data_IF_329389071619
#
_entry.id   IF_329389071619
#
_cell.length_a   1.000
_cell.length_b   1.000
_cell.length_c   1.000
_cell.angle_alpha   90.00
_cell.angle_beta   90.00
_cell.angle_gamma   90.00
#
_symmetry.space_group_name_H-M   'P 1'
#
loop_
_entity.id
_entity.type
_entity.pdbx_description
1 polymer ?
#
# COMPACT_ATOMS: atom_id res chain seq x y z
N UNK A 1 -17.85 -29.89 -15.01
CA UNK A 1 -19.25 -30.16 -14.44
C UNK A 1 -19.89 -29.91 -13.58
N UNK A 2 -20.44 -28.80 -13.55
CA UNK A 2 -21.18 -27.78 -12.24
C UNK A 2 -21.55 -29.10 -11.27
N UNK A 3 -21.00 -29.43 -9.92
CA UNK A 3 -21.75 -30.02 -8.40
C UNK A 3 -23.08 -30.48 -8.83
N UNK A 4 -23.83 -29.62 -8.70
CA UNK A 4 -25.30 -29.64 -9.16
C UNK A 4 -25.45 -30.59 -9.89
N UNK A 5 -25.02 -30.87 -11.48
CA UNK A 5 -25.86 -31.90 -12.31
C UNK A 5 -25.82 -33.03 -11.90
N UNK A 6 -24.13 -33.36 -11.32
CA UNK A 6 -23.79 -34.80 -10.73
C UNK A 6 -24.98 -34.90 -9.72
N UNK A 7 -25.42 -33.85 -8.58
CA UNK A 7 -26.49 -33.97 -7.56
C UNK A 7 -27.80 -34.42 -8.19
N UNK A 8 -28.04 -33.72 -9.25
CA UNK A 8 -29.57 -34.02 -9.84
C UNK A 8 -29.60 -35.21 -10.48
N UNK A 9 -28.64 -35.76 -11.17
CA UNK A 9 -28.07 -37.21 -11.80
C UNK A 9 -29.20 -38.20 -10.36
N UNK A 10 -27.77 -38.01 -9.69
CA UNK A 10 -28.11 -38.88 -8.48
C UNK A 10 -29.27 -39.29 -7.67
N UNK A 11 -30.48 -37.85 -7.83
CA UNK A 11 -30.90 -38.13 -6.81
C UNK A 11 -32.67 -38.28 -8.04
N UNK A 12 -31.93 -38.67 -9.15
CA UNK A 12 -33.22 -39.26 -9.87
C UNK A 12 -32.70 -41.04 -10.11
N UNK A 13 -31.65 -41.78 -9.24
CA UNK A 13 -31.53 -43.09 -8.94
C UNK A 13 -30.94 -43.50 -9.82
N UNK A 14 -30.37 -42.89 -10.14
CA UNK A 14 -28.96 -42.84 -11.66
C UNK A 14 -27.30 -43.24 -10.62
N UNK A 15 -26.85 -44.33 -10.91
CA UNK A 15 -25.49 -44.34 -9.84
C UNK A 15 -24.37 -43.97 -11.38
N UNK A 16 -23.49 -43.09 -10.72
CA UNK A 16 -22.71 -42.35 -12.22
C UNK A 16 -21.53 -42.86 -10.98
N UNK A 17 -20.72 -43.43 -11.88
CA UNK A 17 -19.37 -43.62 -11.77
C UNK A 17 -18.21 -42.96 -12.75
N UNK A 18 -17.62 -42.52 -11.94
CA UNK A 18 -16.00 -41.94 -12.60
C UNK A 18 -14.39 -42.80 -12.84
N UNK A 19 -14.50 -42.57 -13.94
CA UNK A 19 -13.50 -43.85 -14.62
C UNK A 19 -12.67 -42.51 -14.94
N UNK A 20 -10.79 -42.21 -14.82
CA UNK A 20 -9.89 -41.58 -15.57
C UNK A 20 -9.54 -42.74 -16.74
N UNK A 21 -9.10 -41.78 -17.78
CA UNK A 21 -8.50 -42.68 -19.02
C UNK A 21 -7.07 -41.63 -19.51
N UNK A 22 -6.24 -42.41 -19.66
CA UNK A 22 -4.77 -41.82 -20.09
C UNK A 22 -5.55 -40.61 -21.60
N UNK A 23 -5.03 -39.19 -21.85
CA UNK A 23 -5.28 -38.70 -23.08
C UNK A 23 -4.14 -38.71 -24.19
N UNK A 24 -4.54 -38.76 -24.85
CA UNK A 24 -3.78 -38.64 -26.32
C UNK A 24 -3.36 -40.04 -26.50
N UNK A 25 -3.52 -40.86 -26.63
CA UNK A 25 -2.94 -42.31 -26.44
C UNK A 25 -4.37 -43.03 -27.76
N UNK A 26 -5.17 -42.10 -28.62
CA UNK A 26 -6.25 -42.76 -29.42
C UNK A 26 -7.34 -43.36 -29.32
N UNK A 27 -7.91 -43.43 -27.76
CA UNK A 27 -9.34 -43.85 -27.51
C UNK A 27 -10.09 -42.99 -27.76
N UNK A 28 -10.62 -43.24 -29.08
CA UNK A 28 -11.72 -42.39 -29.86
C UNK A 28 -12.85 -41.61 -29.27
N UNK A 29 -13.48 -41.81 -28.28
CA UNK A 29 -14.19 -41.23 -27.16
C UNK A 29 -13.82 -40.70 -26.79
N UNK A 30 -12.46 -40.41 -25.96
CA UNK A 30 -11.53 -39.50 -25.68
C UNK A 30 -11.15 -38.50 -26.23
N UNK A 31 -10.49 -38.82 -26.87
CA UNK A 31 -10.51 -37.85 -28.33
C UNK A 31 -11.24 -36.96 -29.44
N UNK A 32 -12.50 -37.35 -29.21
CA UNK A 32 -13.65 -36.79 -29.87
C UNK A 32 -14.25 -35.81 -28.77
N UNK A 33 -14.01 -36.00 -27.43
CA UNK A 33 -14.66 -35.20 -26.21
C UNK A 33 -13.63 -34.08 -26.42
N UNK A 34 -11.84 -34.35 -26.07
CA UNK A 34 -10.98 -33.59 -26.21
C UNK A 34 -10.98 -32.32 -27.50
N UNK A 35 -11.39 -32.78 -28.44
CA UNK A 35 -11.65 -32.19 -29.76
C UNK A 35 -12.97 -30.96 -29.53
N UNK A 36 -13.63 -31.58 -29.25
CA UNK A 36 -14.89 -30.54 -28.66
C UNK A 36 -14.51 -29.72 -28.14
N UNK A 37 -14.15 -29.95 -26.55
CA UNK A 37 -13.38 -29.36 -25.69
C UNK A 37 -12.75 -27.96 -26.72
N UNK A 38 -11.45 -28.22 -27.13
CA UNK A 38 -10.78 -27.61 -27.79
C UNK A 38 -11.94 -26.43 -28.81
N UNK A 39 -12.47 -27.00 -29.54
CA UNK A 39 -13.67 -26.22 -30.48
C UNK A 39 -14.05 -25.13 -29.93
N UNK A 40 -14.95 -25.49 -28.31
CA UNK A 40 -15.87 -24.79 -27.89
C UNK A 40 -14.62 -23.47 -27.05
N UNK A 41 -14.00 -24.24 -26.51
CA UNK A 41 -12.74 -23.44 -26.02
C UNK A 41 -11.99 -22.35 -26.84
N UNK A 42 -11.95 -22.77 -28.42
CA UNK A 42 -11.70 -21.65 -29.17
C UNK A 42 -13.21 -20.61 -29.85
N UNK A 43 -14.14 -21.44 -29.77
CA UNK A 43 -15.51 -19.72 -29.88
C UNK A 43 -15.06 -18.40 -28.25
N UNK A 44 -16.21 -17.32 -29.17
CA UNK A 44 -15.75 -16.50 -28.49
C UNK A 44 -16.96 -16.39 -27.51
N UNK A 45 -17.97 -17.29 -27.61
CA UNK A 45 -18.99 -17.62 -26.85
C UNK A 45 -18.82 -17.31 -25.40
N UNK A 46 -18.42 -16.32 -24.86
CA UNK A 46 -18.74 -16.09 -23.32
C UNK A 46 -19.90 -16.38 -22.56
N UNK A 47 -19.82 -17.56 -22.50
CA UNK A 47 -21.20 -18.46 -21.89
C UNK A 47 -21.12 -17.89 -20.35
N UNK A 48 -20.94 -16.89 -20.18
CA UNK A 48 -21.68 -16.27 -18.47
C UNK A 48 -22.68 -15.53 -18.40
N UNK A 49 -23.53 -17.00 -17.85
CA UNK A 49 -25.29 -16.45 -17.95
C UNK A 49 -25.03 -14.97 -16.89
N UNK A 50 -24.44 -14.74 -16.25
CA UNK A 50 -25.11 -14.13 -14.84
C UNK A 50 -23.52 -13.65 -14.19
N UNK A 51 -23.31 -12.22 -14.17
CA UNK A 51 -21.84 -11.66 -12.93
C UNK A 51 -22.82 -12.24 -11.90
N UNK A 52 -21.99 -12.81 -11.24
CA UNK A 52 -21.97 -13.06 -9.55
C UNK A 52 -21.62 -11.72 -8.99
N UNK A 53 -22.92 -11.69 -7.92
CA UNK A 53 -22.69 -10.51 -6.84
C UNK A 53 -21.49 -10.05 -6.07
N UNK A 54 -20.59 -11.62 -5.62
CA UNK A 54 -18.93 -11.69 -4.98
C UNK A 54 -18.09 -10.66 -6.25
N UNK A 55 -18.24 -10.90 -7.59
CA UNK A 55 -17.65 -10.45 -8.68
C UNK A 55 -17.80 -9.24 -8.94
N UNK A 56 -18.92 -8.85 -8.96
CA UNK A 56 -19.46 -6.83 -9.21
C UNK A 56 -18.60 -5.98 -7.66
N UNK A 57 -18.92 -7.00 -6.51
CA UNK A 57 -18.41 -6.23 -5.36
C UNK A 57 -16.97 -6.21 -5.64
N UNK A 58 -15.93 -7.29 -5.64
CA UNK A 58 -14.68 -7.43 -6.21
C UNK A 58 -14.38 -6.08 -6.74
N UNK A 59 -15.35 -6.29 -8.38
CA UNK A 59 -14.97 -4.92 -9.27
C UNK A 59 -14.90 -3.65 -8.61
N UNK A 60 -16.31 -3.67 -7.96
CA UNK A 60 -16.47 -1.91 -7.27
C UNK A 60 -15.62 -1.92 -6.08
N UNK A 61 -15.19 -2.70 -5.34
CA UNK A 61 -14.20 -2.29 -4.40
C UNK A 61 -12.94 -2.00 -5.05
N UNK A 62 -12.39 -2.57 -5.95
CA UNK A 62 -11.22 -2.22 -7.26
C UNK A 62 -11.25 -0.94 -7.54
N UNK A 63 -12.10 -0.21 -8.13
CA UNK A 63 -12.48 0.40 -9.30
C UNK A 63 -12.65 1.86 -8.14
N UNK A 64 -13.42 1.91 -6.53
CA UNK A 64 -12.99 2.88 -5.51
C UNK A 64 -11.72 2.76 -5.16
N UNK A 65 -11.25 2.31 -4.80
CA UNK A 65 -9.44 1.80 -4.73
C UNK A 65 -9.31 2.72 -5.11
N UNK A 66 -9.39 2.37 -6.68
CA UNK A 66 -8.43 3.25 -7.50
C UNK A 66 -8.16 4.81 -7.71
N UNK A 67 -10.13 4.83 -7.82
CA UNK A 67 -10.36 6.38 -7.57
C UNK A 67 -10.06 6.87 -6.81
N UNK A 68 -9.96 6.55 -5.48
CA UNK A 68 -9.24 7.13 -4.08
C UNK A 68 -8.01 7.13 -4.20
N UNK A 69 -7.19 6.04 -4.95
CA UNK A 69 -5.58 6.45 -5.04
C UNK A 69 -5.52 7.52 -5.91
N UNK A 70 -6.08 8.23 -6.83
CA UNK A 70 -5.92 8.80 -8.15
C UNK A 70 -6.48 10.47 -7.38
N UNK A 71 -7.40 10.21 -6.82
CA UNK A 71 -7.70 11.58 -5.73
C UNK A 71 -6.63 12.25 -4.56
N UNK A 72 -6.39 11.20 -4.18
CA UNK A 72 -5.09 11.10 -3.18
C UNK A 72 -3.58 11.68 -3.47
N UNK A 73 -3.70 11.11 -4.71
CA UNK A 73 -2.06 11.38 -5.67
C UNK A 73 -2.37 13.02 -6.60
N UNK A 74 -3.51 13.79 -6.60
CA UNK A 74 -3.79 14.63 -7.29
C UNK A 74 -3.44 15.74 -6.34
N UNK A 75 -4.07 15.41 -4.92
CA UNK A 75 -3.77 16.59 -3.62
C UNK A 75 -2.18 16.80 -3.50
N UNK A 76 -1.30 16.56 -3.80
CA UNK A 76 0.05 16.69 -3.62
C UNK A 76 0.69 17.47 -2.50
N UNK A 77 -0.15 16.64 -1.27
CA UNK A 77 0.46 17.64 0.13
C UNK A 77 1.15 17.16 0.78
N UNK A 78 1.55 17.46 1.72
CA UNK A 78 2.86 16.67 2.71
C UNK A 78 2.60 15.20 3.08
N UNK A 79 1.65 14.74 3.39
CA UNK A 79 1.12 13.67 3.59
C UNK A 79 1.41 12.69 2.80
N UNK A 80 0.77 12.90 1.31
CA UNK A 80 0.90 11.89 0.09
C UNK A 80 2.55 11.85 -0.38
N UNK A 81 3.03 12.86 -0.16
CA UNK A 81 5.08 11.95 0.03
C UNK A 81 5.20 11.48 0.68
N UNK A 82 5.05 11.20 2.09
CA UNK A 82 5.58 10.03 2.97
C UNK A 82 4.44 8.73 2.47
N UNK A 83 3.33 8.77 2.11
CA UNK A 83 2.40 7.81 2.53
C UNK A 83 1.83 8.01 0.27
N UNK A 84 2.49 7.31 -0.29
CA UNK A 84 2.38 7.59 -1.52
C UNK A 84 0.77 6.92 -2.32
N UNK A 85 0.67 5.65 -0.84
CA UNK A 85 -0.40 4.60 -1.54
C UNK A 85 -1.81 5.12 -0.11
N UNK A 86 -2.73 5.06 -0.63
CA UNK A 86 -3.88 5.09 -0.05
C UNK A 86 -3.80 3.35 1.12
N UNK A 87 -3.53 2.58 0.63
CA UNK A 87 -3.69 1.14 1.05
C UNK A 87 -2.06 0.84 1.99
N UNK A 88 -0.84 2.10 1.93
CA UNK A 88 -0.15 2.02 2.76
C UNK A 88 -0.54 2.63 4.03
N UNK A 89 -0.79 0.89 5.29
CA UNK A 89 -0.31 1.48 6.76
C UNK A 89 0.88 2.07 7.13
N UNK A 90 0.75 2.95 8.40
CA UNK A 90 1.27 3.22 9.28
C UNK A 90 1.96 1.58 9.78
N UNK A 91 2.88 1.52 10.21
CA UNK A 91 3.47 0.54 11.05
C UNK A 91 3.00 0.87 12.77
N UNK A 92 2.18 -0.45 13.53
CA UNK A 92 2.25 -0.24 14.93
C UNK A 92 3.55 -0.26 15.44
N UNK A 93 3.72 0.70 16.17
CA UNK A 93 4.39 0.56 16.92
C UNK A 93 4.38 0.84 18.28
N UNK A 94 5.32 -0.29 19.31
CA UNK A 94 4.88 0.75 20.87
C UNK A 94 6.20 1.42 21.48
N UNK A 95 5.90 3.01 20.70
CA UNK A 95 6.78 4.02 21.32
C UNK A 95 6.09 4.38 22.58
N UNK A 96 7.28 4.94 23.55
CA UNK A 96 6.77 5.98 24.33
C UNK A 96 5.43 6.92 23.76
N UNK A 97 4.81 7.50 24.98
CA UNK A 97 3.68 8.77 24.39
C UNK A 97 4.45 9.63 23.46
N UNK A 98 4.97 10.54 24.34
CA UNK A 98 6.32 11.28 23.93
C UNK A 98 6.75 11.54 22.19
N UNK A 99 7.20 10.20 21.99
CA UNK A 99 7.80 9.82 20.76
C UNK A 99 7.14 10.02 19.72
N UNK A 100 5.80 9.18 20.04
CA UNK A 100 4.55 9.00 19.21
C UNK A 100 3.57 10.06 19.17
N UNK A 101 3.83 11.45 20.07
CA UNK A 101 3.57 12.35 19.83
C UNK A 101 4.26 13.14 18.46
N UNK A 102 5.10 12.68 18.43
CA UNK A 102 6.56 13.70 17.73
C UNK A 102 6.30 12.96 16.56
N UNK A 103 6.56 11.76 16.56
CA UNK A 103 6.14 10.75 15.34
C UNK A 103 4.99 11.51 14.61
N UNK A 104 3.55 11.57 15.28
CA UNK A 104 2.39 12.08 14.72
C UNK A 104 2.97 13.56 13.99
N UNK A 105 3.12 14.30 14.63
CA UNK A 105 3.51 15.91 14.23
C UNK A 105 4.44 15.72 12.74
N UNK A 106 5.24 14.93 12.94
CA UNK A 106 6.21 14.95 11.76
C UNK A 106 5.95 14.38 10.83
N UNK A 107 4.67 13.57 10.86
CA UNK A 107 4.09 12.87 9.76
C UNK A 107 2.84 13.96 9.10
N UNK A 108 2.68 14.77 9.67
CA UNK A 108 1.35 15.87 9.18
C UNK A 108 2.30 17.11 9.19
N UNK A 109 3.47 17.00 9.27
CA UNK A 109 4.43 18.25 8.60
C UNK A 109 4.18 19.36 9.69
N UNK A 110 3.82 19.37 10.38
CA UNK A 110 3.51 20.16 11.54
C UNK A 110 3.98 20.48 12.80
N UNK A 111 4.61 20.82 13.15
CA UNK A 111 6.06 21.21 14.29
C UNK A 111 6.00 22.37 14.47
N UNK A 112 6.30 22.89 16.14
CA UNK A 112 6.38 24.17 16.32
C UNK A 112 7.83 25.17 15.88
N UNK A 113 8.78 24.48 15.15
CA UNK A 113 9.45 24.82 14.46
C UNK A 113 8.86 25.32 12.79
N UNK A 114 8.20 24.24 12.37
CA UNK A 114 7.85 24.12 10.92
C UNK A 114 6.44 25.47 10.60
N UNK A 115 5.44 25.29 11.96
CA UNK A 115 4.37 26.07 11.76
C UNK A 115 4.06 26.97 12.74
N UNK A 116 4.21 27.26 14.16
CA UNK A 116 4.74 28.39 14.84
C UNK A 116 5.08 29.92 14.33
N UNK A 117 5.08 29.83 12.94
CA UNK A 117 5.24 30.92 12.96
C UNK A 117 3.89 31.74 11.79
N UNK A 118 3.46 30.42 11.57
CA UNK A 118 1.98 31.06 11.05
C UNK A 118 1.29 31.81 11.94
N UNK A 119 1.06 30.84 13.44
CA UNK A 119 -0.11 31.52 14.15
C UNK A 119 0.34 32.52 14.91
N UNK A 120 1.76 32.97 14.76
CA UNK A 120 2.15 34.44 15.23
C UNK A 120 2.21 35.52 14.25
N UNK A 121 2.06 35.21 12.69
CA UNK A 121 2.05 35.79 11.69
C UNK A 121 3.37 36.18 11.93
N UNK A 122 4.60 35.81 12.13
CA UNK A 122 6.11 36.06 11.66
C UNK A 122 6.40 35.11 10.45
N UNK A 123 7.47 35.36 9.92
CA UNK A 123 8.33 35.61 8.51
C UNK A 123 8.64 33.78 8.64
N UNK A 124 8.60 32.76 7.88
CA UNK A 124 9.42 31.65 7.83
C UNK A 124 10.45 31.40 8.41
N UNK A 125 10.59 30.41 9.20
CA UNK A 125 12.00 30.36 9.92
C UNK A 125 13.06 29.68 9.17
N UNK A 126 14.13 30.58 9.57
CA UNK A 126 15.58 30.01 8.17
C UNK A 126 15.88 28.60 9.51
N UNK A 127 17.13 28.03 9.14
CA UNK A 127 17.68 26.95 9.67
C UNK A 127 19.11 27.99 9.87
N UNK A 128 18.87 27.76 11.17
CA UNK A 128 19.94 28.93 11.79
C UNK A 128 21.32 28.23 11.45
N UNK A 129 21.55 26.75 10.84
CA UNK A 129 22.81 25.97 10.48
C UNK A 129 23.45 26.55 8.71
N UNK A 130 22.54 26.35 8.57
CA UNK A 130 22.85 27.03 6.74
C UNK A 130 21.97 27.61 5.85
N UNK A 131 20.98 28.50 6.82
CA UNK A 131 20.00 29.24 6.13
C UNK A 131 18.62 28.99 5.17
N UNK A 132 18.69 27.76 4.94
CA UNK A 132 17.58 27.43 4.22
C UNK A 132 16.25 27.37 4.76
N UNK A 133 15.14 27.29 3.95
CA UNK A 133 14.00 27.27 5.15
C UNK A 133 13.41 26.27 5.36
N UNK A 134 12.78 26.32 6.91
CA UNK A 134 13.07 25.13 7.78
C UNK A 134 11.21 24.13 7.04
N UNK A 135 11.76 22.93 6.92
CA UNK A 135 10.85 21.75 6.61
C UNK A 135 11.26 20.73 7.22
N UNK A 136 10.46 19.97 7.74
CA UNK A 136 10.64 18.29 8.22
C UNK A 136 11.70 17.69 7.15
N UNK A 137 11.50 17.94 5.81
CA UNK A 137 11.99 16.98 5.04
C UNK A 137 13.55 18.12 4.78
N UNK A 138 13.64 19.58 5.93
CA UNK A 138 15.25 19.76 5.62
C UNK A 138 15.61 18.89 6.90
N UNK A 139 14.73 19.04 7.87
CA UNK A 139 15.68 18.31 9.04
C UNK A 139 16.04 16.74 8.79
N UNK A 140 15.08 15.97 8.27
CA UNK A 140 15.20 14.80 8.09
C UNK A 140 15.70 14.85 6.73
N UNK A 141 16.08 15.01 5.81
CA UNK A 141 16.64 14.58 4.82
C UNK A 141 17.91 15.67 3.71
N UNK A 142 17.75 17.31 4.18
CA UNK A 142 17.82 18.18 3.34
C UNK A 142 19.17 18.88 3.30
N UNK A 143 19.43 18.91 5.20
CA UNK A 143 20.40 19.85 5.77
C UNK A 143 21.80 19.50 5.95
N UNK A 144 22.30 20.33 4.94
CA UNK A 144 24.11 20.12 4.63
C UNK A 144 24.62 19.75 6.42
N UNK A 145 24.42 21.04 6.80
CA UNK A 145 25.07 20.59 8.43
C UNK A 145 24.75 19.67 9.41
N UNK A 146 24.13 18.40 8.92
CA UNK A 146 23.17 17.67 9.52
C UNK A 146 23.46 16.33 8.99
N UNK A 147 24.66 15.90 7.87
CA UNK A 147 24.31 14.88 6.71
C UNK A 147 25.42 14.07 8.04
N UNK A 148 26.16 14.66 8.47
CA UNK A 148 27.00 13.28 9.30
C UNK A 148 25.99 12.87 10.83
N UNK A 149 25.64 13.51 10.89
CA UNK A 149 24.67 13.10 12.32
C UNK A 149 23.64 11.92 12.03
N UNK A 150 22.89 12.42 10.71
CA UNK A 150 22.30 11.62 10.11
C UNK A 150 22.44 10.43 9.75
N UNK A 151 23.80 10.36 9.08
CA UNK A 151 24.10 8.92 8.43
C UNK A 151 24.93 8.40 9.60
N UNK A 152 25.61 8.82 11.02
CA UNK A 152 25.67 8.28 12.36
C UNK A 152 24.68 7.45 13.17
N UNK A 153 23.57 7.76 12.27
CA UNK A 153 22.24 7.66 13.40
C UNK A 153 21.23 6.54 12.55
N UNK A 154 22.03 6.37 11.26
CA UNK A 154 21.23 5.57 9.97
C UNK A 154 20.21 5.57 9.26
N UNK A 155 20.17 7.28 9.62
CA UNK A 155 18.71 7.86 8.92
C UNK A 155 17.97 7.65 7.61
N UNK A 156 17.22 7.28 6.96
CA UNK A 156 16.75 7.03 5.69
C UNK A 156 17.14 8.35 4.72
N UNK A 157 17.54 8.23 3.21
CA UNK A 157 17.92 9.63 2.98
C UNK A 157 16.27 10.17 2.15
N UNK A 158 15.23 9.56 2.66
CA UNK A 158 13.99 9.93 2.14
C UNK A 158 12.86 9.92 3.16
N UNK A 159 11.93 10.78 2.74
CA UNK A 159 11.13 10.99 4.03
C UNK A 159 9.97 9.94 4.02
N UNK A 160 9.62 9.17 3.22
CA UNK A 160 9.11 8.00 3.31
C UNK A 160 9.62 7.40 4.07
N UNK A 161 10.21 6.49 3.89
CA UNK A 161 11.48 6.22 5.29
C UNK A 161 11.50 6.40 6.04
N UNK A 162 12.19 7.48 6.26
CA UNK A 162 11.98 8.31 7.74
C UNK A 162 10.92 8.09 8.58
N UNK A 163 9.88 8.16 8.02
CA UNK A 163 8.10 8.03 8.69
C UNK A 163 7.58 6.69 8.73
N UNK A 164 7.85 5.94 7.80
CA UNK A 164 6.80 4.68 7.44
C UNK A 164 7.66 3.78 8.01
N UNK A 165 9.09 3.46 7.65
CA UNK A 165 9.58 2.13 7.91
C UNK A 165 9.76 1.68 9.33
N UNK A 166 9.84 0.83 9.85
CA UNK A 166 10.02 0.17 11.17
C UNK A 166 10.98 0.92 11.79
N UNK A 167 12.43 0.53 11.11
CA UNK A 167 13.81 0.88 11.28
C UNK A 167 13.77 2.16 11.01
N UNK A 168 13.57 2.74 9.97
CA UNK A 168 13.42 4.75 9.36
C UNK A 168 13.37 5.63 10.97
N UNK A 169 11.90 4.68 11.23
CA UNK A 169 11.62 5.59 12.29
C UNK A 169 12.18 5.33 13.80
N UNK A 170 12.76 4.73 13.95
CA UNK A 170 13.59 3.90 15.25
C UNK A 170 14.83 5.37 15.07
N UNK A 171 15.62 5.58 13.75
CA UNK A 171 16.56 5.84 13.32
C UNK A 171 16.69 7.43 13.71
N UNK A 172 15.38 8.23 13.02
CA UNK A 172 15.06 9.27 12.97
C UNK A 172 14.33 9.54 13.89
N UNK A 173 13.87 8.84 15.14
CA UNK A 173 13.40 9.08 16.57
C UNK A 173 14.91 9.22 17.75
N UNK A 174 16.27 8.38 17.22
CA UNK A 174 17.07 8.41 17.78
C UNK A 174 18.19 9.76 17.24
N UNK A 175 18.28 10.15 15.94
CA UNK A 175 18.87 11.04 15.76
C UNK A 175 18.17 12.27 16.67
N UNK A 176 16.87 12.62 16.01
CA UNK A 176 16.45 13.66 16.84
C UNK A 176 16.77 13.94 18.24
N UNK A 177 16.42 12.61 18.87
CA UNK A 177 17.17 12.73 20.60
C UNK A 177 18.59 13.36 20.70
N UNK A 178 19.48 13.45 19.22
CA UNK A 178 20.78 13.60 20.03
C UNK A 178 20.83 15.07 18.82
N UNK A 179 20.13 15.93 18.59
CA UNK A 179 19.56 16.88 17.85
C UNK A 179 19.24 17.63 18.32
N UNK A 180 19.21 18.98 18.71
CA UNK A 180 18.39 20.02 19.20
C UNK A 180 16.59 20.65 18.36
N UNK A 181 16.44 19.44 17.72
CA UNK A 181 15.21 19.48 17.22
C UNK A 181 13.83 18.80 18.06
N UNK A 182 14.49 17.88 18.98
CA UNK A 182 13.42 17.02 19.73
C UNK A 182 12.60 17.56 20.39
N UNK A 183 13.01 18.84 21.12
CA UNK A 183 11.91 19.49 21.86
C UNK A 183 11.28 20.37 21.54
N UNK A 184 11.27 20.93 19.87
CA UNK A 184 10.52 21.86 19.51
C UNK A 184 9.99 20.92 18.51
N UNK A 185 9.95 19.80 18.29
CA UNK A 185 9.01 18.43 17.32
C UNK A 185 8.25 18.38 18.61
#
# INVERSE_FOLDING_TARGET
MCQETVIAIASNGTVVTFVWIPAHVGILGNEVADRAAKRAASEIEIDVPEIKKSDQKVYILQRMKELWQQSWQENNTFLTQIKPSVVTTSPALNLPRQESVRLHRLRMGHTAITHTYLLKGENPPLCDLCNNAMSVEHILCNCPAQTVQRNLCDVPQNLENCLTDVQGIKSTILYLKQSSYFTKI
#
